data_IF_700182806174
#
_entry.id   IF_700182806174
#
_cell.length_a   1.000
_cell.length_b   1.000
_cell.length_c   1.000
_cell.angle_alpha   90.00
_cell.angle_beta   90.00
_cell.angle_gamma   90.00
#
_symmetry.space_group_name_H-M   'P 1'
#
loop_
_entity.id
_entity.type
_entity.pdbx_description
1 polymer ?
#
# COMPACT_ATOMS: atom_id res chain seq x y z
N UNK A 1 2.39 14.54 8.76
CA UNK A 1 2.36 13.04 10.04
C UNK A 1 1.96 12.17 8.82
N UNK A 2 0.92 12.34 8.01
CA UNK A 2 -0.62 11.47 7.37
C UNK A 2 0.02 10.70 6.50
N UNK A 3 0.82 11.81 5.62
CA UNK A 3 1.52 11.59 4.19
C UNK A 3 2.84 10.72 4.63
N UNK A 4 3.51 11.19 5.10
CA UNK A 4 4.61 10.07 5.77
C UNK A 4 4.79 8.23 5.57
N UNK A 5 3.73 8.22 6.70
CA UNK A 5 3.06 7.05 7.10
C UNK A 5 2.22 6.45 6.26
N UNK A 6 2.05 6.96 4.98
CA UNK A 6 1.18 6.42 4.20
C UNK A 6 2.59 6.09 2.87
N UNK A 7 3.22 6.92 2.59
CA UNK A 7 4.56 6.83 2.00
C UNK A 7 5.76 5.40 2.24
N UNK A 8 5.39 5.16 3.56
CA UNK A 8 6.48 4.18 4.10
C UNK A 8 5.29 3.44 4.17
N UNK A 9 4.40 2.84 4.17
CA UNK A 9 3.32 1.99 3.67
C UNK A 9 3.34 1.65 2.79
N UNK A 10 3.25 2.34 1.75
CA UNK A 10 3.20 1.85 -0.10
C UNK A 10 4.38 1.39 -0.54
N UNK A 11 5.65 2.17 -0.06
CA UNK A 11 7.18 1.65 -0.16
C UNK A 11 7.58 -0.05 0.74
N UNK A 12 6.57 -0.15 1.62
CA UNK A 12 6.90 -1.51 2.30
C UNK A 12 6.13 -2.34 1.27
N UNK A 13 4.47 -2.35 0.94
CA UNK A 13 4.11 -3.26 0.07
C UNK A 13 4.94 -3.25 -1.70
N UNK A 14 5.75 -2.13 -2.23
CA UNK A 14 6.00 -2.24 -3.66
C UNK A 14 7.78 -2.92 -3.22
N UNK A 15 8.35 -3.18 -1.65
CA UNK A 15 9.05 -4.18 -1.37
C UNK A 15 8.90 -5.14 -1.27
N UNK A 16 7.37 -5.55 -0.87
CA UNK A 16 7.50 -7.08 -1.33
C UNK A 16 7.11 -7.51 -2.94
N UNK A 17 6.54 -6.55 -3.66
CA UNK A 17 6.60 -6.90 -5.18
C UNK A 17 7.71 -6.71 -6.07
N UNK A 18 8.40 -6.31 -5.47
CA UNK A 18 10.24 -6.61 -6.32
C UNK A 18 10.60 -7.77 -5.54
N UNK A 19 10.19 -8.04 -4.36
CA UNK A 19 10.68 -9.97 -4.22
C UNK A 19 10.01 -11.03 -4.33
N UNK A 20 9.09 -10.04 -5.60
CA UNK A 20 7.88 -11.43 -5.96
C UNK A 20 7.51 -11.22 -7.52
N UNK A 21 8.57 -10.72 -8.58
CA UNK A 21 7.82 -10.79 -9.84
C UNK A 21 7.19 -11.60 -10.06
N UNK A 22 6.72 -12.80 -9.76
CA UNK A 22 5.65 -13.24 -10.13
C UNK A 22 4.43 -12.75 -10.04
N UNK A 23 4.13 -12.16 -8.87
CA UNK A 23 2.91 -12.01 -8.17
C UNK A 23 2.27 -10.64 -8.51
N UNK A 24 2.63 -9.51 -9.43
CA UNK A 24 1.93 -8.36 -10.38
C UNK A 24 0.43 -8.78 -10.48
N UNK A 25 0.40 -9.50 -11.30
CA UNK A 25 -1.09 -10.37 -11.39
C UNK A 25 -2.08 -11.12 -10.43
N UNK A 26 -1.56 -10.96 -9.44
CA UNK A 26 -1.71 -11.94 -7.83
C UNK A 26 -2.32 -10.80 -7.35
N UNK A 27 -3.44 -10.85 -7.10
CA UNK A 27 -4.59 -10.22 -6.59
C UNK A 27 -5.12 -10.22 -5.11
N UNK A 28 -4.62 -12.03 -4.99
CA UNK A 28 -4.58 -12.28 -3.45
C UNK A 28 -3.59 -11.73 -2.86
N UNK A 29 -2.20 -11.73 -3.90
CA UNK A 29 -0.71 -11.27 -3.15
C UNK A 29 -0.62 -9.84 -2.69
N UNK A 30 -1.84 -8.99 -3.95
CA UNK A 30 -2.07 -7.38 -3.39
C UNK A 30 -2.52 -7.45 -1.73
N UNK A 31 -3.81 -8.32 -1.77
CA UNK A 31 -4.33 -7.88 -0.25
C UNK A 31 -3.28 -8.51 1.10
N UNK A 32 -2.51 -9.41 0.34
CA UNK A 32 -1.42 -10.05 1.17
C UNK A 32 -0.60 -8.93 1.70
N UNK A 33 -0.22 -8.54 0.86
CA UNK A 33 1.42 -7.25 0.74
C UNK A 33 0.63 -6.21 1.78
N UNK A 34 -0.65 -5.66 1.20
CA UNK A 34 -1.13 -4.57 2.11
C UNK A 34 -1.45 -4.99 3.52
N UNK A 35 -1.94 -6.38 3.88
CA UNK A 35 -1.94 -7.03 4.90
C UNK A 35 -0.36 -7.20 6.14
N UNK A 36 0.27 -7.21 5.44
CA UNK A 36 1.89 -7.37 6.05
C UNK A 36 2.46 -6.38 6.38
N UNK A 37 2.72 -5.34 5.39
CA UNK A 37 2.78 -4.48 5.99
C UNK A 37 1.98 -3.54 6.79
N UNK A 38 0.91 -3.97 7.21
CA UNK A 38 0.55 -2.73 8.52
C UNK A 38 1.17 -3.40 9.58
N UNK A 39 2.20 -2.44 9.87
CA UNK A 39 2.28 -2.62 11.20
C UNK A 39 3.46 -1.35 12.03
N UNK A 40 4.11 -1.85 13.00
CA UNK A 40 4.64 -0.22 13.50
C UNK A 40 3.40 0.63 14.31
N UNK A 41 3.56 2.21 13.54
CA UNK A 41 3.07 3.22 13.99
C UNK A 41 1.77 3.57 13.29
N UNK A 42 1.92 2.65 12.07
CA UNK A 42 0.86 2.63 11.54
C UNK A 42 -0.16 1.50 12.03
N UNK A 43 -0.12 0.67 11.77
CA UNK A 43 -0.49 0.00 13.08
C UNK A 43 -2.01 0.47 14.08
N UNK A 44 -0.44 1.21 14.93
CA UNK A 44 -0.99 1.60 16.39
C UNK A 44 -1.56 2.66 16.06
N UNK A 45 -1.57 3.11 15.32
CA UNK A 45 -2.73 4.47 14.90
C UNK A 45 -4.18 4.08 13.95
N UNK A 46 -4.13 2.69 14.24
CA UNK A 46 -4.99 2.76 12.86
C UNK A 46 -5.10 2.55 11.72
N UNK A 47 -4.33 3.35 11.07
CA UNK A 47 -4.52 4.10 9.78
C UNK A 47 -4.18 2.97 8.77
N UNK A 48 -3.65 1.87 8.92
CA UNK A 48 -3.39 0.87 7.66
C UNK A 48 -3.98 0.22 7.83
N UNK A 49 -5.43 -0.05 8.25
CA UNK A 49 -6.58 0.00 7.85
C UNK A 49 -7.93 0.32 7.08
N UNK A 50 -7.48 1.86 7.58
CA UNK A 50 -7.94 2.95 6.84
C UNK A 50 -6.92 3.14 5.13
N UNK A 51 -6.00 3.17 5.08
CA UNK A 51 -4.88 2.89 3.71
C UNK A 51 -5.10 1.64 3.08
N UNK A 52 -5.20 0.40 3.87
CA UNK A 52 -5.53 -0.88 2.90
C UNK A 52 -7.36 -0.76 2.29
N UNK A 53 -8.32 -0.44 3.00
CA UNK A 53 -9.61 -0.32 2.53
C UNK A 53 -9.43 0.44 1.27
N UNK A 54 -8.93 1.86 1.34
CA UNK A 54 -9.26 2.91 0.17
C UNK A 54 -8.38 2.68 -0.56
N UNK A 55 -6.99 1.98 -0.55
CA UNK A 55 -5.96 1.20 -1.95
C UNK A 55 -6.66 -0.71 -2.54
N UNK A 56 -8.11 -0.95 -1.70
CA UNK A 56 -8.23 -2.06 -2.38
C UNK A 56 -9.64 -1.44 -3.08
N UNK A 57 -10.11 -0.26 -3.12
CA UNK A 57 -11.00 0.35 -3.72
C UNK A 57 -10.76 0.17 -5.21
N UNK A 58 -9.79 1.03 -5.36
CA UNK A 58 -9.14 0.70 -7.30
C UNK A 58 -8.08 -0.01 -7.40
N UNK A 59 -7.94 -1.31 -6.82
CA UNK A 59 -6.84 -2.35 -6.94
C UNK A 59 -5.95 -2.26 -8.19
N UNK A 60 -6.18 -2.23 -9.18
CA UNK A 60 -5.76 -1.66 -10.54
C UNK A 60 -4.92 -0.76 -10.88
N UNK A 61 -5.22 0.81 -10.24
CA UNK A 61 -4.66 1.97 -10.39
C UNK A 61 -3.52 2.10 -9.15
N UNK A 62 -3.59 1.72 -8.24
CA UNK A 62 -2.77 1.64 -6.91
C UNK A 62 -1.56 0.40 -7.31
N UNK A 63 -2.00 -0.50 -8.28
CA UNK A 63 -1.26 -1.37 -8.86
C UNK A 63 -0.14 -1.07 -9.51
N UNK A 64 -0.86 0.31 -10.41
CA UNK A 64 0.05 0.84 -11.59
C UNK A 64 0.72 1.86 -10.75
N UNK A 65 0.32 2.26 -9.47
CA UNK A 65 1.18 3.32 -8.90
C UNK A 65 2.45 2.64 -8.08
N UNK A 66 2.39 1.65 -7.73
CA UNK A 66 3.12 0.91 -6.62
C UNK A 66 4.44 1.40 -6.55
N UNK A 67 5.31 1.32 -7.35
CA UNK A 67 6.35 2.32 -7.73
C UNK A 67 6.73 4.22 -7.83
N UNK A 68 5.30 4.42 -7.72
CA UNK A 68 5.40 5.99 -7.50
C UNK A 68 4.27 6.34 -5.76
N UNK A 69 4.76 5.86 -5.14
CA UNK A 69 4.30 5.81 -3.80
C UNK A 69 3.45 7.13 -3.51
N UNK A 70 4.10 8.03 -3.73
CA UNK A 70 3.33 9.53 -3.70
C UNK A 70 1.69 9.77 -4.31
N UNK A 71 2.03 9.30 -5.67
CA UNK A 71 0.93 9.45 -6.60
C UNK A 71 -0.52 8.70 -5.84
N UNK A 72 0.21 6.99 -5.71
CA UNK A 72 -0.37 6.40 -4.75
C UNK A 72 -1.47 6.90 -3.06
N UNK A 73 -0.89 7.43 -2.72
CA UNK A 73 -0.93 8.17 -1.25
C UNK A 73 -1.71 9.50 -1.46
N UNK A 74 -1.77 10.20 -3.08
CA UNK A 74 -2.67 11.38 -3.19
C UNK A 74 -3.85 11.11 -3.72
N UNK A 75 -4.07 9.43 -4.06
CA UNK A 75 -4.75 8.92 -4.78
C UNK A 75 -6.47 8.44 -3.86
N UNK A 76 -5.78 8.18 -2.60
CA UNK A 76 -6.41 7.65 -1.56
C UNK A 76 -6.36 9.09 -0.25
N UNK A 77 -6.53 10.52 -0.96
CA UNK A 77 -5.93 11.37 -0.06
C UNK A 77 -5.51 10.97 1.61
N UNK A 78 -4.20 10.54 1.45
CA UNK A 78 -3.22 10.50 2.53
C UNK A 78 -1.74 11.09 2.29
N UNK A 79 -1.78 11.57 1.05
CA UNK A 79 -0.95 13.05 0.79
C UNK A 79 -2.25 13.71 0.17
#
# INVERSE_FOLDING_TARGET
AFCADCLGYVRDVDTMFQKNAGAWANSQFLRYALDKSCRGRVLINGRCLQYRRRLLEKPAIFRSQLDSPYEACMAIQAC
#
